data_IF_699822552646
#
_entry.id   IF_699822552646
#
_cell.length_a   1.000
_cell.length_b   1.000
_cell.length_c   1.000
_cell.angle_alpha   90.00
_cell.angle_beta   90.00
_cell.angle_gamma   90.00
#
_symmetry.space_group_name_H-M   'P 1'
#
loop_
_entity.id
_entity.type
_entity.pdbx_description
1 polymer ?
#
# COMPACT_ATOMS: atom_id res chain seq x y z
N UNK A 1 -29.15 4.83 19.17
CA UNK A 1 -28.06 4.82 17.45
C UNK A 1 -26.79 4.84 18.25
N UNK A 2 -25.27 4.07 17.54
CA UNK A 2 -24.15 4.20 17.88
C UNK A 2 -23.86 5.57 18.34
N UNK A 3 -23.06 6.16 18.59
CA UNK A 3 -22.93 7.96 18.98
C UNK A 3 -21.71 8.14 18.87
N UNK A 4 -20.88 6.84 19.57
CA UNK A 4 -19.08 6.94 19.46
C UNK A 4 -18.74 5.71 18.98
N UNK A 5 -17.07 5.79 19.05
CA UNK A 5 -16.18 4.53 18.41
C UNK A 5 -15.21 4.47 19.33
N UNK A 6 -14.58 2.75 19.29
CA UNK A 6 -13.00 3.01 20.21
C UNK A 6 -12.25 2.99 18.54
N UNK A 7 -11.58 4.02 18.68
CA UNK A 7 -9.94 4.11 17.66
C UNK A 7 -8.31 4.59 18.13
N UNK A 8 -7.46 3.98 17.62
CA UNK A 8 -6.38 4.28 18.32
C UNK A 8 -5.99 5.79 17.78
N UNK A 9 -5.74 6.54 18.77
CA UNK A 9 -5.37 7.76 17.99
C UNK A 9 -3.91 8.70 18.94
N UNK A 10 -3.53 10.01 18.01
CA UNK A 10 -2.42 10.00 18.47
C UNK A 10 -3.26 11.64 18.86
N UNK A 11 -2.49 12.56 19.45
CA UNK A 11 -2.47 14.23 20.06
C UNK A 11 -1.49 15.10 19.89
N UNK A 12 -0.43 14.47 18.99
CA UNK A 12 0.84 15.21 18.18
C UNK A 12 1.37 14.46 17.07
N UNK A 13 2.06 14.94 16.67
CA UNK A 13 3.01 14.13 15.85
C UNK A 13 4.47 13.64 16.66
N UNK A 14 4.79 12.26 16.58
CA UNK A 14 6.03 12.05 17.05
C UNK A 14 6.26 10.63 17.93
N UNK A 15 7.36 10.14 18.43
CA UNK A 15 7.66 8.57 18.73
C UNK A 15 6.47 8.36 19.62
N UNK A 16 5.92 8.76 20.70
CA UNK A 16 4.66 9.06 21.46
C UNK A 16 3.71 7.52 21.31
N UNK A 17 2.82 7.47 22.45
CA UNK A 17 2.08 6.61 22.71
C UNK A 17 1.19 6.55 21.62
N UNK A 18 0.77 5.31 21.10
CA UNK A 18 -1.09 5.55 20.29
C UNK A 18 -2.12 5.02 21.39
N UNK A 19 -2.99 5.87 21.18
CA UNK A 19 -4.20 5.79 22.64
C UNK A 19 -4.98 5.24 22.23
N UNK A 20 -5.46 3.91 22.74
CA UNK A 20 -7.12 3.39 22.43
C UNK A 20 -8.40 4.22 23.02
N UNK A 21 -9.13 5.23 22.32
CA UNK A 21 -9.77 6.30 23.03
C UNK A 21 -10.90 6.00 22.61
N UNK A 22 -12.37 6.85 23.20
CA UNK A 22 -13.76 6.88 22.61
C UNK A 22 -13.75 8.47 21.97
N UNK A 23 -13.89 7.99 20.48
CA UNK A 23 -14.34 9.09 19.78
C UNK A 23 -15.56 9.33 19.10
N UNK A 24 -16.28 10.39 18.47
CA UNK A 24 -17.65 10.59 17.78
C UNK A 24 -17.26 9.46 16.81
N UNK A 25 -18.45 8.86 15.96
CA UNK A 25 -18.84 8.26 15.12
C UNK A 25 -18.82 9.44 14.11
N UNK A 26 -17.81 9.48 13.11
CA UNK A 26 -17.37 10.41 11.85
C UNK A 26 -18.53 10.75 11.19
N UNK A 27 -18.98 12.25 11.00
CA UNK A 27 -19.40 12.97 10.32
C UNK A 27 -19.62 12.31 8.51
N UNK A 28 -20.52 11.81 8.04
CA UNK A 28 -20.84 11.66 6.64
C UNK A 28 -21.64 12.39 5.89
N UNK A 29 -21.03 12.07 4.70
CA UNK A 29 -21.37 13.25 3.60
C UNK A 29 -22.75 12.34 2.24
N UNK A 30 -23.41 12.87 1.89
CA UNK A 30 -24.36 12.20 1.11
C UNK A 30 -23.81 11.11 -0.28
N UNK A 31 -22.02 11.61 -0.68
CA UNK A 31 -21.26 10.46 -1.41
C UNK A 31 -20.85 9.50 -0.65
N UNK A 32 -20.66 9.58 0.74
CA UNK A 32 -20.13 8.50 1.33
C UNK A 32 -20.63 7.33 2.04
N UNK A 33 -20.13 6.38 2.48
CA UNK A 33 -20.45 5.37 3.30
C UNK A 33 -20.30 4.89 4.23
N UNK A 34 -21.09 4.92 5.76
CA UNK A 34 -20.05 4.17 6.97
C UNK A 34 -19.76 2.67 7.00
N UNK A 35 -18.34 2.63 6.83
CA UNK A 35 -17.87 1.00 7.04
C UNK A 35 -18.01 0.62 8.44
N UNK A 36 -18.34 -0.64 9.06
CA UNK A 36 -18.18 -0.89 10.01
C UNK A 36 -16.76 -1.83 9.82
N UNK A 37 -15.57 -1.63 10.32
CA UNK A 37 -14.05 -2.44 10.04
C UNK A 37 -14.13 -3.41 10.71
N UNK A 38 -13.57 -4.31 9.74
CA UNK A 38 -13.24 -5.65 10.41
C UNK A 38 -11.81 -6.15 10.78
N UNK A 39 -11.42 -5.33 9.96
CA UNK A 39 -9.95 -5.29 9.55
C UNK A 39 -8.86 -4.37 8.96
N UNK A 40 -7.90 -3.84 9.45
CA UNK A 40 -6.93 -2.68 9.08
C UNK A 40 -5.63 -3.43 9.15
N UNK A 41 -4.75 -3.65 7.97
CA UNK A 41 -3.14 -3.02 7.56
C UNK A 41 -2.77 -2.14 8.19
N UNK A 42 -1.59 -2.97 9.04
CA UNK A 42 -0.38 -1.70 9.25
C UNK A 42 0.73 -1.61 8.40
N UNK A 43 0.56 -0.42 8.22
CA UNK A 43 1.70 -0.18 6.94
C UNK A 43 2.89 1.02 7.29
N UNK A 44 4.14 0.87 6.60
CA UNK A 44 5.12 1.84 6.96
C UNK A 44 4.50 3.49 7.05
N UNK A 45 3.56 3.77 6.09
CA UNK A 45 3.55 5.53 6.22
C UNK A 45 2.21 5.27 7.29
N UNK A 46 1.51 4.62 8.21
CA UNK A 46 0.90 4.88 9.29
C UNK A 46 2.07 5.56 10.22
N UNK A 47 3.55 4.93 10.65
CA UNK A 47 4.49 5.30 11.29
C UNK A 47 5.25 6.61 11.33
N UNK A 48 5.09 6.65 9.57
CA UNK A 48 5.86 7.78 9.01
C UNK A 48 5.17 8.82 9.12
N UNK A 49 3.54 8.96 9.26
CA UNK A 49 2.77 10.00 9.81
C UNK A 49 2.61 10.21 10.98
N UNK A 50 2.69 9.19 12.38
CA UNK A 50 2.88 9.41 13.35
C UNK A 50 4.09 10.02 13.74
N UNK A 51 4.90 9.88 13.13
CA UNK A 51 6.40 10.42 13.72
C UNK A 51 6.72 11.81 12.90
N UNK A 52 5.88 12.13 12.23
CA UNK A 52 5.88 13.40 11.76
C UNK A 52 6.55 14.11 10.30
N UNK A 53 6.93 12.77 10.03
CA UNK A 53 7.93 12.65 8.47
C UNK A 53 7.08 12.99 7.45
N UNK A 54 6.04 13.60 7.24
CA UNK A 54 4.81 13.71 6.15
C UNK A 54 4.80 14.66 6.72
N UNK A 55 4.39 15.34 7.52
CA UNK A 55 3.77 16.52 8.30
C UNK A 55 3.74 18.25 7.09
N UNK A 56 4.90 18.18 6.43
CA UNK A 56 4.84 19.07 4.92
C UNK A 56 4.15 18.77 4.19
N UNK A 57 4.08 17.52 3.52
CA UNK A 57 3.24 17.45 2.51
C UNK A 57 1.41 16.80 2.64
N UNK A 58 1.62 16.29 3.84
CA UNK A 58 -0.04 15.91 5.06
C UNK A 58 -0.42 16.41 5.95
N UNK A 59 -0.72 17.77 6.39
CA UNK A 59 -1.42 18.20 7.45
C UNK A 59 -2.10 17.56 8.19
N UNK A 60 -2.68 16.92 9.09
CA UNK A 60 -3.64 16.82 9.83
C UNK A 60 -4.09 17.48 10.74
N UNK A 61 -5.15 17.29 11.26
CA UNK A 61 -5.70 17.83 12.75
C UNK A 61 -5.51 16.91 13.73
N UNK A 62 -5.18 17.08 15.06
CA UNK A 62 -5.19 16.54 15.81
C UNK A 62 -6.84 16.91 17.13
N UNK A 63 -7.62 15.45 17.95
CA UNK A 63 -6.64 13.68 17.70
C UNK A 63 -6.96 13.47 16.20
N UNK A 64 -5.86 13.03 16.26
CA UNK A 64 -5.96 11.66 14.73
C UNK A 64 -5.61 10.12 15.10
N UNK A 65 -6.92 9.68 14.04
CA UNK A 65 -6.96 7.91 14.14
C UNK A 65 -5.83 8.06 13.14
N UNK A 66 -5.02 6.90 12.81
CA UNK A 66 -4.11 6.74 12.45
C UNK A 66 -4.84 5.49 11.71
N UNK A 67 -4.34 5.11 10.48
CA UNK A 67 -4.36 3.79 9.53
C UNK A 67 -4.72 4.33 8.03
N UNK A 68 -4.67 3.55 7.19
CA UNK A 68 -4.81 3.57 5.73
C UNK A 68 -5.42 2.21 4.52
N UNK A 69 -5.57 1.48 5.51
CA UNK A 69 -6.24 0.04 4.97
C UNK A 69 -7.28 -0.40 5.80
N UNK A 70 -8.37 -0.55 4.90
CA UNK A 70 -9.59 -1.58 6.05
C UNK A 70 -10.08 -2.82 4.87
N UNK A 71 -10.87 -3.53 5.32
CA UNK A 71 -12.12 -4.47 5.14
C UNK A 71 -13.02 -4.59 5.86
N UNK A 72 -14.09 -4.19 5.58
CA UNK A 72 -15.51 -4.28 6.50
C UNK A 72 -16.76 -4.57 5.85
N UNK A 73 -17.72 -3.54 6.76
CA UNK A 73 -18.78 -4.40 5.99
C UNK A 73 -20.03 -2.74 6.02
N UNK A 74 -20.65 -2.20 5.15
CA UNK A 74 -21.48 -1.26 4.92
C UNK A 74 -22.22 -0.77 5.83
N UNK A 75 -22.39 -0.12 7.05
CA UNK A 75 -23.15 -0.02 7.70
C UNK A 75 -23.61 1.26 7.49
N UNK A 76 -23.68 2.18 6.81
CA UNK A 76 -24.61 3.20 6.26
C UNK A 76 -24.69 3.65 5.28
N UNK A 77 -25.31 3.97 4.33
CA UNK A 77 -25.34 4.63 2.90
C UNK A 77 -25.96 5.97 2.89
N UNK A 78 -24.90 6.72 2.27
CA UNK A 78 -25.32 8.35 1.70
C UNK A 78 -26.28 8.27 0.67
N UNK A 79 -27.19 9.20 0.72
CA UNK A 79 -28.53 9.26 -0.41
C UNK A 79 -28.23 9.49 -1.58
N UNK A 80 -26.88 9.81 -1.96
CA UNK A 80 -26.09 10.00 -3.56
C UNK A 80 -25.15 8.79 -3.73
N UNK A 81 -25.57 7.99 -2.85
CA UNK A 81 -24.51 6.57 -3.09
C UNK A 81 -25.76 5.74 -3.44
N UNK A 82 -25.22 4.95 -4.98
CA UNK A 82 -26.30 3.88 -5.66
C UNK A 82 -25.92 2.44 -5.80
N UNK A 83 -23.89 2.64 -5.09
CA UNK A 83 -23.17 1.34 -5.94
C UNK A 83 -23.00 0.12 -4.41
N UNK A 84 -23.54 0.62 -3.68
CA UNK A 84 -23.41 -0.01 -2.00
C UNK A 84 -24.62 0.00 -1.49
N UNK A 85 -24.65 -1.03 -1.21
CA UNK A 85 -25.84 -0.95 0.13
C UNK A 85 -25.23 -1.87 1.50
N UNK A 86 -26.02 -1.15 2.39
CA UNK A 86 -26.10 -1.62 3.88
C UNK A 86 -25.81 -3.51 3.64
N UNK A 87 -25.06 -3.77 4.16
CA UNK A 87 -24.43 -5.18 4.21
C UNK A 87 -23.31 -5.34 3.46
N UNK A 88 -22.84 -4.45 2.59
CA UNK A 88 -22.24 -5.27 1.41
C UNK A 88 -21.07 -5.15 2.31
N UNK A 89 -19.84 -6.43 1.67
CA UNK A 89 -18.93 -6.24 2.43
C UNK A 89 -17.92 -6.00 1.13
N UNK A 90 -16.68 -4.76 1.81
CA UNK A 90 -15.94 -3.73 0.95
C UNK A 90 -14.66 -3.77 1.21
N UNK A 91 -13.62 -3.06 0.87
CA UNK A 91 -12.00 -2.69 1.24
C UNK A 91 -11.86 -1.56 0.34
N UNK A 92 -10.95 -0.90 1.22
CA UNK A 92 -10.16 0.33 0.52
C UNK A 92 -9.57 0.97 1.04
N UNK A 93 -8.77 1.74 0.54
CA UNK A 93 -8.26 3.09 0.89
C UNK A 93 -8.65 4.21 1.03
N UNK A 94 -8.64 4.83 2.05
CA UNK A 94 -9.60 6.28 2.02
C UNK A 94 -8.02 7.20 1.97
N UNK A 95 -8.70 8.44 1.17
CA UNK A 95 -7.94 9.46 0.17
C UNK A 95 -6.94 10.10 1.51
N UNK A 96 -5.82 10.45 1.36
CA UNK A 96 -4.77 11.02 2.10
C UNK A 96 -4.85 11.63 3.11
N UNK A 97 -6.07 12.85 2.67
CA UNK A 97 -6.70 13.67 3.85
C UNK A 97 -7.67 13.36 4.82
N UNK A 98 -8.33 12.15 4.70
CA UNK A 98 -9.02 11.44 5.22
C UNK A 98 -8.93 9.82 5.88
N UNK A 99 -7.80 9.78 6.34
CA UNK A 99 -7.26 8.63 6.83
C UNK A 99 -7.90 8.39 8.19
N UNK A 100 -8.09 7.17 8.91
CA UNK A 100 -8.16 6.46 10.50
C UNK A 100 -9.02 5.56 10.32
N UNK A 101 -8.31 4.23 9.64
CA UNK A 101 -8.81 2.96 9.22
C UNK A 101 -8.24 1.96 10.82
N UNK A 102 -7.78 2.96 11.83
CA UNK A 102 -7.52 1.79 12.47
C UNK A 102 -8.93 2.10 14.08
N UNK A 103 -10.00 2.08 13.61
CA UNK A 103 -11.36 2.43 14.03
C UNK A 103 -11.99 1.61 14.12
N UNK A 104 -13.28 1.25 14.91
CA UNK A 104 -14.55 0.45 14.85
C UNK A 104 -14.98 0.74 13.40
N UNK A 105 -15.22 2.26 13.08
CA UNK A 105 -15.78 3.09 12.31
C UNK A 105 -15.19 3.84 11.11
N UNK A 106 -15.79 3.44 9.66
CA UNK A 106 -14.60 4.74 9.34
C UNK A 106 -15.87 5.23 7.97
N UNK A 107 -15.60 6.83 7.94
CA UNK A 107 -17.07 7.21 6.47
C UNK A 107 -16.28 7.85 5.65
N UNK A 108 -16.09 7.26 4.45
CA UNK A 108 -15.13 6.57 3.63
C UNK A 108 -16.37 7.41 2.25
N UNK A 109 -15.51 7.94 0.97
CA UNK A 109 -16.21 8.41 -0.14
C UNK A 109 -16.52 6.59 -0.92
N UNK A 110 -17.89 6.71 -1.76
CA UNK A 110 -18.00 5.30 -2.33
C UNK A 110 -17.23 4.90 -3.33
N UNK A 111 -16.50 5.85 -4.21
CA UNK A 111 -15.36 6.23 -4.78
C UNK A 111 -14.04 5.33 -4.27
N UNK A 112 -13.96 5.52 -3.30
CA UNK A 112 -12.53 5.08 -2.66
C UNK A 112 -12.57 3.24 -2.18
N UNK A 113 -13.55 3.48 -2.09
CA UNK A 113 -14.09 1.72 -1.96
C UNK A 113 -13.90 0.34 -3.07
N UNK A 114 -13.91 -0.50 -2.91
CA UNK A 114 -14.46 -1.46 -3.93
C UNK A 114 -15.52 -3.01 -2.75
N UNK A 115 -15.96 -4.03 -4.00
CA UNK A 115 -16.58 -4.93 -3.24
C UNK A 115 -15.61 -5.81 -3.22
N UNK A 116 -15.46 -6.20 -2.10
CA UNK A 116 -14.42 -6.98 -1.39
C UNK A 116 -14.50 -9.13 -2.30
N UNK A 117 -13.34 -9.10 -2.58
CA UNK A 117 -12.63 -9.89 -3.45
C UNK A 117 -13.85 -11.66 -2.95
N UNK A 118 -14.23 -12.19 -3.79
CA UNK A 118 -14.83 -13.69 -3.48
C UNK A 118 -13.78 -14.48 -2.96
N UNK A 119 -13.85 -15.20 -1.17
CA UNK A 119 -12.71 -15.96 -1.20
C UNK A 119 -11.88 -14.90 -0.36
N UNK A 120 -11.73 -14.06 0.10
CA UNK A 120 -10.86 -13.61 1.36
C UNK A 120 -11.28 -13.38 2.44
N UNK A 121 -10.98 -13.62 3.36
CA UNK A 121 -11.01 -12.90 4.62
C UNK A 121 -10.62 -11.56 4.61
N UNK A 122 -11.31 -10.40 5.72
CA UNK A 122 -11.71 -9.54 6.11
C UNK A 122 -10.20 -8.96 6.39
N UNK A 123 -8.68 -9.73 6.88
CA UNK A 123 -7.79 -10.01 7.08
C UNK A 123 -6.87 -9.71 5.81
N UNK A 124 -7.45 -10.70 5.01
CA UNK A 124 -6.17 -11.07 3.48
C UNK A 124 -7.17 -9.72 2.75
N UNK A 125 -7.96 -9.28 2.34
CA UNK A 125 -8.58 -8.10 1.99
C UNK A 125 -7.94 -7.07 2.31
N UNK A 126 -7.91 -6.76 3.87
CA UNK A 126 -7.81 -5.21 4.11
C UNK A 126 -6.10 -5.10 3.59
N UNK A 127 -5.40 -6.51 3.77
CA UNK A 127 -3.72 -6.10 3.18
C UNK A 127 -3.58 -5.36 1.91
N UNK A 128 -4.38 -5.63 1.15
CA UNK A 128 -3.98 -5.44 -0.16
C UNK A 128 -4.47 -4.00 -0.83
N UNK A 129 -5.21 -3.22 -0.18
CA UNK A 129 -5.26 -1.54 -0.65
C UNK A 129 -3.69 -0.86 -1.24
N UNK A 130 -3.34 -0.64 -0.18
CA UNK A 130 -2.25 0.21 -0.26
C UNK A 130 -1.34 -0.50 -0.84
N UNK A 131 -0.93 -1.87 -0.75
CA UNK A 131 0.47 -1.91 -1.40
C UNK A 131 -0.18 -2.54 -2.94
N UNK A 132 -0.91 -2.94 -2.80
CA UNK A 132 -1.28 -3.61 -4.60
C UNK A 132 -2.02 -2.03 -5.41
N UNK A 133 -2.63 -0.53 -4.76
CA UNK A 133 -2.48 0.37 -5.73
C UNK A 133 -1.09 1.00 -6.01
N UNK A 134 -0.24 0.86 -4.70
CA UNK A 134 1.55 1.17 -5.06
C UNK A 134 2.00 0.04 -6.21
N UNK A 135 1.91 -0.99 -5.87
CA UNK A 135 2.18 -1.87 -6.79
C UNK A 135 1.68 -1.58 -8.53
N UNK A 136 0.27 -1.32 -8.57
CA UNK A 136 -0.25 -0.73 -9.46
C UNK A 136 -0.22 0.11 -10.57
N UNK A 137 -0.05 1.33 -9.63
CA UNK A 137 0.83 2.88 -9.87
C UNK A 137 2.42 2.71 -10.63
N UNK A 138 2.89 2.06 -9.57
CA UNK A 138 4.75 1.96 -10.09
C UNK A 138 4.79 1.27 -11.37
N UNK A 139 4.02 -0.23 -11.51
CA UNK A 139 4.44 -0.91 -12.77
C UNK A 139 3.45 -0.85 -14.01
N UNK A 140 2.51 -0.32 -13.90
CA UNK A 140 1.40 0.58 -14.84
C UNK A 140 1.61 1.55 -14.99
N UNK A 141 1.68 2.86 -14.80
CA UNK A 141 1.25 4.32 -14.98
C UNK A 141 2.86 4.87 -14.48
N UNK A 142 3.96 4.25 -13.89
CA UNK A 142 5.45 4.73 -13.86
C UNK A 142 6.22 4.22 -15.13
N UNK A 143 6.32 3.03 -14.51
CA UNK A 143 7.39 2.02 -15.23
C UNK A 143 6.60 1.81 -16.78
N UNK A 144 5.47 1.79 -16.86
CA UNK A 144 4.32 1.51 -17.97
C UNK A 144 4.70 -0.22 -18.88
N UNK A 145 4.92 -0.90 -17.90
CA UNK A 145 6.00 -2.20 -18.13
C UNK A 145 4.61 -2.78 -19.08
N UNK A 146 5.43 -3.62 -20.64
CA UNK A 146 4.19 -4.37 -21.14
C UNK A 146 4.40 -5.78 -21.18
N UNK A 147 3.73 -6.81 -21.62
CA UNK A 147 4.36 -8.12 -21.42
C UNK A 147 5.45 -8.60 -22.07
N UNK A 148 6.46 -8.97 -21.42
CA UNK A 148 7.79 -9.51 -21.89
C UNK A 148 8.76 -8.40 -21.64
N UNK A 149 8.12 -7.09 -20.78
CA UNK A 149 9.32 -6.83 -20.37
C UNK A 149 9.85 -7.17 -18.79
N UNK A 150 11.29 -7.08 -18.62
CA UNK A 150 11.86 -7.12 -17.42
C UNK A 150 11.64 -6.07 -16.57
N UNK A 151 11.90 -6.55 -14.77
CA UNK A 151 11.34 -5.87 -14.23
C UNK A 151 11.80 -6.10 -13.18
N UNK A 152 13.04 -5.34 -12.58
CA UNK A 152 13.41 -5.61 -11.25
C UNK A 152 12.21 -5.03 -9.86
N UNK A 153 12.24 -5.99 -8.88
CA UNK A 153 11.01 -5.74 -7.46
C UNK A 153 12.29 -5.89 -6.61
N UNK A 154 12.26 -4.87 -6.31
CA UNK A 154 13.35 -4.64 -4.83
C UNK A 154 12.02 -5.24 -3.47
N UNK A 155 13.33 -6.00 -2.98
CA UNK A 155 12.51 -6.33 -1.09
C UNK A 155 11.18 -7.47 -1.57
N UNK A 156 11.39 -8.20 -2.38
CA UNK A 156 10.24 -9.36 -2.86
C UNK A 156 9.70 -9.90 -1.46
N UNK A 157 9.93 -9.89 -0.52
CA UNK A 157 9.02 -10.59 0.92
C UNK A 157 8.43 -9.17 1.34
N UNK A 158 8.39 -8.44 1.33
CA UNK A 158 7.86 -7.08 1.49
C UNK A 158 6.44 -7.09 1.49
N UNK A 159 5.44 -6.22 1.64
CA UNK A 159 4.42 -6.23 1.87
C UNK A 159 3.86 -5.72 0.29
N UNK A 160 4.99 -4.56 -0.08
CA UNK A 160 5.02 -4.02 -1.63
C UNK A 160 5.23 -5.40 -2.84
N UNK A 161 6.70 -5.63 -1.99
CA UNK A 161 7.01 -6.46 -3.30
C UNK A 161 6.70 -7.64 -3.30
N UNK A 162 5.86 -8.68 -2.56
CA UNK A 162 5.11 -9.53 -2.80
C UNK A 162 3.78 -9.50 -3.61
N UNK A 163 3.11 -8.56 -2.92
CA UNK A 163 2.28 -8.22 -4.25
C UNK A 163 2.63 -8.13 -5.70
N UNK A 164 3.69 -7.36 -6.03
CA UNK A 164 4.12 -6.92 -6.92
C UNK A 164 4.69 -7.87 -7.74
N UNK A 165 5.33 -8.81 -7.35
CA UNK A 165 5.59 -10.10 -7.71
C UNK A 165 4.37 -10.61 -8.64
N UNK A 166 3.63 -11.09 -7.88
CA UNK A 166 2.39 -11.50 -8.57
C UNK A 166 1.56 -10.79 -9.25
N UNK A 167 1.27 -9.67 -9.31
CA UNK A 167 1.00 -8.76 -10.32
C UNK A 167 1.86 -8.82 -11.84
N UNK A 168 2.85 -8.64 -11.44
CA UNK A 168 3.62 -8.71 -12.70
C UNK A 168 3.82 -9.67 -13.28
N UNK A 169 4.00 -11.04 -13.23
CA UNK A 169 3.99 -12.32 -13.19
C UNK A 169 2.52 -12.54 -14.01
N UNK A 170 1.01 -12.02 -13.25
CA UNK A 170 0.13 -12.04 -13.72
C UNK A 170 -0.26 -11.63 -15.29
N UNK A 171 0.68 -10.02 -15.31
CA UNK A 171 0.66 -9.67 -16.34
C UNK A 171 1.88 -10.25 -17.53
N UNK A 172 2.38 -11.03 -17.31
CA UNK A 172 3.50 -11.78 -18.43
C UNK A 172 4.59 -11.23 -18.37
N UNK A 173 5.12 -10.07 -17.13
CA UNK A 173 6.35 -9.51 -17.42
C UNK A 173 7.52 -10.76 -16.53
N UNK A 174 9.18 -10.62 -17.15
CA UNK A 174 10.03 -11.01 -16.26
C UNK A 174 10.11 -10.58 -15.18
N UNK A 175 9.88 -11.17 -14.09
CA UNK A 175 10.17 -10.84 -12.71
C UNK A 175 11.77 -11.14 -12.56
N UNK A 176 12.32 -10.47 -11.43
CA UNK A 176 13.84 -10.78 -10.89
C UNK A 176 13.07 -10.06 -9.64
N UNK A 177 13.63 -10.59 -8.40
CA UNK A 177 13.42 -9.70 -7.17
C UNK A 177 14.63 -10.00 -6.09
N UNK A 178 14.53 -9.09 -5.31
CA UNK A 178 15.56 -8.92 -4.04
C UNK A 178 15.28 -9.44 -2.84
N UNK A 179 16.26 -10.22 -2.32
CA UNK A 179 15.68 -10.48 -0.80
C UNK A 179 16.52 -11.39 -0.25
N UNK A 180 16.39 -12.16 1.50
CA UNK A 180 16.54 -12.47 2.04
C UNK A 180 16.74 -13.84 1.86
N UNK A 181 17.43 -14.89 3.05
CA UNK A 181 17.32 -16.28 3.41
C UNK A 181 15.60 -15.94 3.94
N UNK A 182 15.83 -15.45 5.29
CA UNK A 182 14.37 -15.45 5.83
C UNK A 182 13.35 -14.81 5.05
N UNK A 183 13.30 -14.63 3.78
CA UNK A 183 12.18 -14.21 2.73
C UNK A 183 12.22 -15.24 1.43
N UNK A 184 13.03 -16.66 1.42
CA UNK A 184 13.62 -16.65 0.42
C UNK A 184 12.69 -18.06 -0.02
N UNK A 185 11.60 -18.62 1.03
CA UNK A 185 10.68 -19.72 0.78
C UNK A 185 8.88 -18.90 -0.11
N UNK A 186 9.00 -17.74 0.47
CA UNK A 186 8.10 -16.59 0.60
C UNK A 186 8.26 -16.16 -0.68
N UNK A 187 9.32 -16.05 -1.40
CA UNK A 187 9.51 -15.05 -2.73
C UNK A 187 9.65 -16.27 -3.78
N UNK A 188 9.90 -17.49 -3.53
CA UNK A 188 9.98 -18.81 -4.58
C UNK A 188 8.48 -19.11 -4.37
N UNK A 189 7.72 -19.22 -3.73
CA UNK A 189 6.59 -19.49 -3.73
C UNK A 189 5.78 -18.58 -4.56
N UNK A 190 6.36 -17.09 -4.71
CA UNK A 190 5.40 -16.20 -5.86
C UNK A 190 5.79 -16.30 -7.30
N UNK A 191 6.77 -17.82 -7.25
CA UNK A 191 7.38 -18.18 -8.40
C UNK A 191 8.32 -16.62 -9.62
N UNK A 192 8.99 -15.91 -9.30
CA UNK A 192 9.30 -14.70 -9.62
C UNK A 192 10.60 -15.69 -10.82
N UNK A 193 11.02 -14.64 -12.09
CA UNK A 193 12.08 -15.97 -12.84
C UNK A 193 13.21 -15.86 -12.20
N UNK A 194 13.63 -14.63 -11.24
CA UNK A 194 14.91 -14.76 -10.55
C UNK A 194 14.94 -14.13 -9.35
N UNK A 195 15.74 -14.40 -8.63
CA UNK A 195 15.71 -14.23 -7.09
C UNK A 195 17.20 -14.20 -6.42
N UNK A 196 17.81 -13.16 -6.67
CA UNK A 196 19.07 -12.70 -5.77
C UNK A 196 19.11 -12.36 -4.39
N UNK A 197 19.68 -13.42 -3.62
CA UNK A 197 20.24 -13.04 -2.29
C UNK A 197 21.16 -11.64 -2.01
N UNK A 198 20.78 -10.62 -1.40
CA UNK A 198 21.40 -9.36 -1.43
C UNK A 198 22.38 -9.78 -0.13
N UNK A 199 22.48 -10.34 0.52
CA UNK A 199 23.11 -11.05 0.99
C UNK A 199 24.79 -11.97 0.53
N UNK A 200 24.23 -12.43 -0.62
CA UNK A 200 25.43 -13.48 -1.27
C UNK A 200 25.73 -12.65 -2.61
N UNK A 201 25.21 -11.79 -2.83
CA UNK A 201 25.17 -11.35 -4.09
C UNK A 201 24.54 -9.81 -4.68
N UNK A 202 25.75 -8.84 -5.16
CA UNK A 202 24.80 -7.66 -5.93
C UNK A 202 23.86 -7.57 -7.32
N UNK A 203 22.69 -6.93 -6.90
CA UNK A 203 22.21 -7.51 -8.00
C UNK A 203 22.10 -6.64 -9.43
N UNK A 204 23.37 -5.64 -9.03
CA UNK A 204 24.03 -4.80 -10.66
C UNK A 204 24.98 -5.47 -10.63
N UNK A 205 25.87 -6.44 -10.75
CA UNK A 205 26.47 -7.30 -11.07
C UNK A 205 26.15 -8.08 -11.66
N UNK A 206 24.97 -8.77 -11.96
CA UNK A 206 24.16 -9.61 -12.34
C UNK A 206 23.11 -9.69 -13.34
N UNK A 207 22.49 -8.71 -13.08
CA UNK A 207 21.26 -8.05 -13.51
C UNK A 207 22.05 -7.36 -14.74
N UNK A 208 21.07 -7.07 -16.14
CA UNK A 208 21.76 -6.74 -17.31
C UNK A 208 20.11 -6.47 -18.10
N UNK A 209 20.47 -5.01 -19.11
CA UNK A 209 19.04 -4.86 -19.52
C UNK A 209 17.47 -5.13 -19.21
N UNK A 210 16.90 -4.57 -18.01
CA UNK A 210 16.19 -4.32 -17.44
C UNK A 210 15.30 -3.32 -18.20
N UNK A 211 13.76 -3.56 -18.82
CA UNK A 211 12.77 -2.14 -18.94
C UNK A 211 12.45 -1.55 -17.56
N UNK A 212 12.59 -2.08 -16.30
CA UNK A 212 11.84 -1.22 -15.28
C UNK A 212 12.59 -1.54 -14.02
N UNK A 213 12.62 -0.60 -13.25
CA UNK A 213 12.89 -0.89 -11.76
C UNK A 213 11.44 -0.88 -10.86
N UNK A 214 11.52 -1.20 -9.86
CA UNK A 214 10.58 -0.90 -9.42
C UNK A 214 11.08 -0.62 -7.55
N UNK A 215 11.84 -0.05 -7.24
CA UNK A 215 12.08 0.60 -5.75
C UNK A 215 11.46 0.77 -5.06
N UNK A 216 12.23 -0.07 -3.62
CA UNK A 216 11.33 0.36 -2.37
C UNK A 216 12.38 0.29 -1.16
N UNK A 217 13.49 0.26 -1.54
CA UNK A 217 14.49 0.45 -0.54
C UNK A 217 15.38 1.68 -0.43
N UNK A 218 15.86 2.55 -1.86
CA UNK A 218 16.22 3.76 -2.05
C UNK A 218 17.48 3.62 -1.67
N UNK A 219 18.52 4.72 -1.76
CA UNK A 219 19.98 4.60 -1.05
C UNK A 219 20.68 4.16 -2.29
N UNK A 220 21.71 3.23 -1.65
CA UNK A 220 22.74 2.71 -2.99
C UNK A 220 21.90 1.94 -4.02
N UNK A 221 21.07 1.30 -3.17
CA UNK A 221 19.77 0.33 -4.50
C UNK A 221 19.75 0.56 -5.54
N UNK A 222 18.87 2.57 -5.50
CA UNK A 222 18.10 3.25 -5.90
C UNK A 222 19.28 3.31 -6.80
N UNK A 223 20.30 4.04 -6.66
CA UNK A 223 21.87 4.42 -7.61
C UNK A 223 22.50 3.39 -8.52
N UNK A 224 22.35 1.86 -7.54
CA UNK A 224 22.43 0.84 -8.52
C UNK A 224 21.43 0.10 -9.31
N UNK A 225 20.66 0.30 -9.33
CA UNK A 225 19.25 0.25 -10.61
C UNK A 225 19.72 0.91 -11.47
N UNK A 226 20.30 2.03 -11.53
CA UNK A 226 20.50 3.02 -12.69
C UNK A 226 21.55 1.73 -13.77
N UNK A 227 22.41 1.25 -13.18
CA UNK A 227 23.60 0.19 -13.59
C UNK A 227 22.68 -0.95 -14.97
N UNK A 228 21.26 -1.31 -14.40
CA UNK A 228 20.59 -2.14 -15.22
C UNK A 228 19.76 -2.27 -15.80
N UNK A 229 19.76 -1.14 -16.00
CA UNK A 229 18.99 -0.76 -17.10
C UNK A 229 19.28 -0.23 -18.46
N UNK A 230 18.43 -0.57 -19.40
CA UNK A 230 18.26 -0.38 -20.66
C UNK A 230 18.09 2.01 -21.03
N UNK A 231 18.46 1.69 -21.82
CA UNK A 231 18.99 3.60 -21.92
C UNK A 231 17.76 3.76 -22.05
N UNK A 232 16.63 3.16 -22.16
CA UNK A 232 15.65 4.33 -21.84
C UNK A 232 13.96 3.27 -20.44
N UNK A 233 15.31 2.61 -19.83
CA UNK A 233 14.44 1.75 -19.08
C UNK A 233 14.34 3.24 -17.58
N UNK A 234 12.75 2.94 -17.08
CA UNK A 234 12.24 3.75 -15.78
C UNK A 234 12.70 2.80 -14.56
N UNK A 235 12.51 3.79 -13.44
CA UNK A 235 12.87 3.35 -12.43
C UNK A 235 11.29 3.82 -11.68
N UNK A 236 10.38 3.24 -10.69
CA UNK A 236 9.42 3.76 -9.95
C UNK A 236 10.00 3.66 -8.34
N UNK A 237 10.22 4.22 -7.69
CA UNK A 237 10.81 4.37 -6.28
C UNK A 237 9.61 4.80 -5.51
N UNK A 238 9.67 4.71 -4.42
CA UNK A 238 8.85 4.66 -2.95
C UNK A 238 9.40 4.55 -1.56
N UNK A 239 10.61 4.92 -1.92
CA UNK A 239 11.69 5.30 -0.65
C UNK A 239 11.70 6.14 0.02
N UNK A 240 11.93 7.15 -0.92
CA UNK A 240 12.26 8.54 -0.51
C UNK A 240 10.98 9.66 -1.01
N UNK A 241 11.49 11.00 -0.22
CA UNK A 241 10.66 12.03 -1.19
C UNK A 241 12.28 12.38 -1.99
N UNK A 242 12.47 11.65 -3.60
CA UNK A 242 13.31 11.92 -4.35
C UNK A 242 12.85 13.01 -5.19
N UNK A 243 13.23 13.96 -4.90
CA UNK A 243 12.89 15.48 -6.17
C UNK A 243 13.62 15.28 -7.09
N UNK A 244 14.14 13.64 -7.44
CA UNK A 244 14.42 13.59 -8.66
C UNK A 244 13.27 12.96 -9.75
N UNK A 245 12.49 13.60 -10.31
CA UNK A 245 12.08 13.61 -11.13
C UNK A 245 13.12 13.83 -12.45
N UNK A 246 13.20 12.52 -13.14
CA UNK A 246 14.16 12.08 -14.64
C UNK A 246 13.10 12.16 -15.49
#
# INVERSE_FOLDING_TARGET
MKTDMQAMVIHHYGKGPVSLERMPLPSMSPYEVRVKIKAASINPIDFKIRDGGLKMLLTYQFPLILGNDFAGEVYEVGDKVTQFKVGDKVYGRPRKSKIGTFAEYISVNAEEIAPMPKGLSYEEAASIPLVGLTAYQAINEVIQAQPGDKVLIQAGSGGVGSFAIQYAKAKGLYVATTGSDSGKELIESLNPDEFINYKEQDFSEVLKDFDGVFDTLGGDNLEKSFQILKPQGIIASISGLSLIHI
#
